data_IF_976582520719
#
_entry.id   IF_976582520719
#
_cell.length_a   1.000
_cell.length_b   1.000
_cell.length_c   1.000
_cell.angle_alpha   90.00
_cell.angle_beta   90.00
_cell.angle_gamma   90.00
#
_symmetry.space_group_name_H-M   'P 1'
#
loop_
_entity.id
_entity.type
_entity.pdbx_description
1 polymer ?
#
# COMPACT_ATOMS: atom_id res chain seq x y z
N UNK A 1 11.34 1.18 -14.90
CA UNK A 1 9.79 0.73 -14.84
C UNK A 1 9.16 1.02 -16.36
N UNK A 2 9.66 0.96 -17.43
CA UNK A 2 9.30 1.79 -18.62
C UNK A 2 8.75 1.00 -20.16
N UNK A 3 8.25 0.04 -19.75
CA UNK A 3 7.61 -0.89 -20.59
C UNK A 3 6.53 -1.98 -20.53
N UNK A 4 5.60 -1.06 -19.38
CA UNK A 4 4.14 -1.43 -19.79
C UNK A 4 3.27 -0.22 -20.02
N UNK A 5 2.93 -0.24 -21.35
CA UNK A 5 2.06 0.91 -21.86
C UNK A 5 0.94 1.00 -20.82
N UNK A 6 0.68 2.44 -20.77
CA UNK A 6 -0.41 2.81 -20.14
C UNK A 6 -0.59 2.47 -18.45
N UNK A 7 0.63 2.65 -17.75
CA UNK A 7 0.51 2.67 -16.64
C UNK A 7 1.83 3.48 -16.14
N UNK A 8 1.18 4.19 -14.72
CA UNK A 8 2.70 5.23 -14.30
C UNK A 8 3.02 4.99 -12.96
N UNK A 9 3.70 5.13 -11.98
CA UNK A 9 4.37 4.97 -10.83
C UNK A 9 3.03 5.75 -9.87
N UNK A 10 2.49 5.27 -8.72
CA UNK A 10 1.56 5.79 -7.90
C UNK A 10 2.14 7.39 -6.95
N UNK A 11 3.60 7.04 -7.08
CA UNK A 11 4.54 8.53 -6.75
C UNK A 11 5.78 8.39 -7.42
N UNK A 12 6.88 9.21 -7.07
CA UNK A 12 7.88 9.08 -7.65
C UNK A 12 8.82 9.47 -6.17
N UNK A 13 9.89 8.56 -6.41
CA UNK A 13 11.00 8.61 -5.59
C UNK A 13 11.43 9.86 -4.69
N UNK A 14 11.73 9.81 -3.26
CA UNK A 14 11.79 11.14 -2.12
C UNK A 14 12.67 11.47 -3.46
N UNK A 15 13.01 13.23 -2.73
CA UNK A 15 13.32 14.29 -3.20
C UNK A 15 14.32 14.25 -2.33
N UNK A 16 15.36 15.15 -2.51
CA UNK A 16 16.46 16.06 -1.23
C UNK A 16 15.48 16.86 -0.37
N UNK A 17 14.27 17.45 -0.75
CA UNK A 17 13.47 17.83 -0.02
C UNK A 17 12.54 17.24 1.25
N UNK A 18 12.19 15.89 0.42
CA UNK A 18 11.03 15.06 0.88
C UNK A 18 12.02 14.18 2.11
N UNK A 19 12.98 13.94 1.74
CA UNK A 19 13.94 12.71 2.45
C UNK A 19 13.77 11.11 2.03
N UNK A 20 12.46 10.75 2.98
CA UNK A 20 11.89 9.64 2.93
C UNK A 20 10.56 9.22 2.66
N UNK A 21 10.28 10.38 2.10
CA UNK A 21 8.74 10.01 1.44
C UNK A 21 8.28 10.46 -0.11
N UNK A 22 7.96 9.60 -0.52
CA UNK A 22 7.61 9.33 -2.42
C UNK A 22 6.42 11.16 -2.60
N UNK A 23 7.39 11.33 -3.77
CA UNK A 23 7.07 12.77 -4.04
C UNK A 23 5.70 12.39 -5.16
N UNK A 24 4.58 13.34 -5.21
CA UNK A 24 3.54 12.85 -6.05
C UNK A 24 3.67 14.43 -7.03
N UNK A 25 2.99 14.46 -7.90
CA UNK A 25 2.75 15.95 -8.22
C UNK A 25 1.49 16.51 -7.80
N UNK A 26 1.42 17.96 -7.74
CA UNK A 26 0.98 19.20 -6.61
C UNK A 26 -0.56 18.83 -7.48
N UNK A 27 -1.00 18.34 -8.28
CA UNK A 27 -2.34 18.37 -8.82
C UNK A 27 -2.75 17.05 -8.99
N UNK A 28 -2.29 16.05 -8.85
CA UNK A 28 -2.38 14.81 -9.03
C UNK A 28 -3.64 14.43 -7.58
N UNK A 29 -5.02 13.73 -8.21
CA UNK A 29 -5.71 13.34 -7.02
C UNK A 29 -6.52 11.82 -7.47
N UNK A 30 -6.75 10.85 -6.85
CA UNK A 30 -7.66 9.89 -7.10
C UNK A 30 -8.74 10.04 -6.23
N UNK A 31 -10.11 9.03 -7.23
CA UNK A 31 -11.34 8.99 -6.32
C UNK A 31 -11.31 7.73 -5.25
N UNK A 32 -12.46 8.08 -4.55
CA UNK A 32 -12.37 7.30 -3.06
C UNK A 32 -12.95 5.75 -3.84
N UNK A 33 -12.97 5.49 -4.49
CA UNK A 33 -13.57 4.29 -5.43
C UNK A 33 -11.88 3.75 -5.85
N UNK A 34 -11.23 4.38 -6.86
CA UNK A 34 -9.68 4.09 -6.84
C UNK A 34 -9.29 4.06 -6.15
N UNK A 35 -9.12 4.81 -5.06
CA UNK A 35 -8.13 4.35 -3.47
C UNK A 35 -8.50 3.06 -3.03
N UNK A 36 -10.20 2.49 -3.00
CA UNK A 36 -9.77 1.36 -2.27
C UNK A 36 -9.79 0.35 -3.13
N UNK A 37 -9.52 0.31 -4.70
CA UNK A 37 -9.45 -0.77 -5.52
C UNK A 37 -7.91 -1.27 -5.24
N UNK A 38 -7.26 0.00 -5.41
CA UNK A 38 -5.36 -0.10 -5.32
C UNK A 38 -5.37 -0.85 -3.80
N UNK A 39 -6.04 0.07 -2.59
CA UNK A 39 -5.64 -0.51 -1.44
C UNK A 39 -6.23 -2.33 -1.25
N UNK A 40 -7.20 -2.67 -1.55
CA UNK A 40 -7.64 -3.91 -1.69
C UNK A 40 -6.72 -4.90 -2.50
N UNK A 41 -6.27 -4.81 -3.89
CA UNK A 41 -5.17 -5.07 -4.40
C UNK A 41 -4.03 -5.48 -3.85
N UNK A 42 -3.78 -4.22 -3.47
CA UNK A 42 -2.32 -4.16 -2.36
C UNK A 42 -2.39 -5.05 -1.15
N UNK A 43 -3.35 -5.51 -0.30
CA UNK A 43 -3.67 -5.80 0.68
C UNK A 43 -3.44 -7.43 0.53
N UNK A 44 -3.93 -7.56 -1.01
CA UNK A 44 -4.31 -8.77 -1.24
C UNK A 44 -2.79 -9.65 -2.01
N UNK A 45 -2.29 -8.64 -2.47
CA UNK A 45 -0.55 -8.84 -3.39
C UNK A 45 0.45 -9.27 -1.88
N UNK A 46 0.13 -8.51 -0.86
CA UNK A 46 0.70 -8.47 0.32
C UNK A 46 0.65 -9.83 1.16
N UNK A 47 -0.89 -10.17 1.33
CA UNK A 47 -1.39 -11.83 2.09
C UNK A 47 -0.76 -12.75 0.88
N UNK A 48 -0.69 -12.90 -0.35
CA UNK A 48 0.37 -13.58 -1.18
C UNK A 48 1.30 -14.17 -0.83
N UNK A 49 1.88 -12.62 -0.78
CA UNK A 49 3.62 -12.77 -0.20
C UNK A 49 3.90 -13.37 0.89
N UNK A 50 2.81 -13.20 2.04
CA UNK A 50 2.87 -13.51 3.43
C UNK A 50 2.71 -15.02 3.40
N UNK A 51 2.10 -15.81 2.86
CA UNK A 51 1.28 -16.70 2.70
C UNK A 51 2.89 -17.89 1.81
N UNK A 52 3.50 -16.97 0.88
CA UNK A 52 4.86 -17.72 -0.08
C UNK A 52 6.01 -17.35 1.37
N UNK A 53 5.70 -16.52 2.69
CA UNK A 53 7.14 -16.09 3.17
C UNK A 53 7.72 -15.34 2.65
N UNK A 54 7.50 -14.36 1.67
CA UNK A 54 8.29 -13.01 1.20
C UNK A 54 8.03 -11.91 1.61
N UNK A 55 9.26 -11.20 1.84
CA UNK A 55 9.13 -9.86 2.49
C UNK A 55 9.24 -9.27 0.63
N UNK A 56 8.49 -7.74 0.79
CA UNK A 56 9.09 -7.49 -0.19
C UNK A 56 10.48 -6.50 -0.10
N UNK A 57 10.20 -5.62 1.40
CA UNK A 57 11.11 -4.93 1.85
C UNK A 57 11.21 -3.59 1.18
N UNK A 58 10.46 -3.21 0.54
CA UNK A 58 10.77 -1.89 -0.28
C UNK A 58 9.22 -1.58 -0.81
N UNK A 59 8.08 -1.37 -0.18
CA UNK A 59 6.61 -1.45 -0.13
C UNK A 59 6.29 0.02 -0.06
N UNK A 60 6.53 0.75 -1.03
CA UNK A 60 6.30 2.43 -1.05
C UNK A 60 5.78 3.01 -2.82
N UNK A 61 5.01 3.93 -3.16
CA UNK A 61 4.30 4.49 -4.37
C UNK A 61 5.01 4.59 -5.32
N UNK A 62 6.60 4.71 -4.99
CA UNK A 62 7.20 4.37 -6.34
C UNK A 62 7.62 3.19 -6.82
N UNK A 63 7.50 2.40 -6.06
CA UNK A 63 7.31 0.83 -6.59
C UNK A 63 6.17 0.63 -6.73
N UNK A 64 5.12 1.22 -7.02
CA UNK A 64 4.02 0.44 -7.74
C UNK A 64 3.59 1.01 -8.92
N UNK A 65 3.14 0.57 -9.84
CA UNK A 65 2.53 0.87 -10.97
C UNK A 65 1.06 1.19 -11.10
N UNK A 66 0.50 1.83 -11.54
CA UNK A 66 -0.85 1.49 -11.78
C UNK A 66 -1.57 2.25 -12.93
N UNK A 67 -2.87 2.12 -13.84
CA UNK A 67 -3.48 2.55 -14.93
C UNK A 67 -4.69 3.66 -14.74
N UNK A 68 -5.45 3.76 -15.60
CA UNK A 68 -6.63 4.27 -15.23
C UNK A 68 -7.78 4.01 -15.39
N UNK A 69 -7.57 2.02 -14.92
CA UNK A 69 -8.76 1.11 -14.39
C UNK A 69 -8.46 1.37 -13.25
N UNK A 70 -7.34 1.44 -12.11
CA UNK A 70 -6.91 1.05 -11.02
C UNK A 70 -6.47 0.24 -10.79
N UNK A 71 -6.16 -0.43 -11.65
CA UNK A 71 -5.37 -2.00 -11.80
C UNK A 71 -4.13 -1.55 -11.28
N UNK A 72 -2.73 -2.37 -10.22
CA UNK A 72 -1.78 -2.03 -9.77
C UNK A 72 -0.70 -2.97 -10.16
N UNK A 73 0.44 -2.68 -10.20
CA UNK A 73 1.79 -3.81 -10.14
C UNK A 73 2.36 -4.07 -9.07
N UNK A 74 2.87 -4.64 -8.26
CA UNK A 74 4.09 -4.17 -7.47
C UNK A 74 5.18 -4.74 -8.32
N UNK A 75 6.07 -3.72 -8.19
CA UNK A 75 7.48 -3.36 -8.86
C UNK A 75 8.76 -3.55 -7.98
N UNK A 76 10.17 -3.74 -8.45
CA UNK A 76 11.05 -4.02 -7.44
C UNK A 76 11.07 -4.47 -6.57
N UNK A 77 12.00 -6.05 -6.81
CA UNK A 77 12.01 -7.20 -5.97
C UNK A 77 13.36 -7.20 -5.34
N UNK A 78 14.34 -5.56 -5.95
CA UNK A 78 15.86 -6.21 -5.36
C UNK A 78 16.36 -5.42 -3.92
N UNK A 79 15.31 -5.57 -3.01
CA UNK A 79 14.97 -5.55 -1.47
C UNK A 79 14.42 -6.87 -0.90
N UNK A 80 13.44 -7.50 -1.72
CA UNK A 80 13.06 -8.88 -1.33
C UNK A 80 13.57 -9.70 -0.50
N UNK A 81 12.75 -10.83 -0.18
CA UNK A 81 13.51 -12.00 0.39
C UNK A 81 12.43 -12.86 1.51
N UNK A 82 12.88 -14.20 1.46
CA UNK A 82 12.64 -15.59 2.39
C UNK A 82 13.00 -14.92 3.44
N UNK A 83 11.67 -15.41 4.18
CA UNK A 83 12.02 -15.42 5.94
C UNK A 83 11.24 -16.99 6.16
N UNK A 84 11.33 -17.07 8.00
CA UNK A 84 10.98 -18.43 8.11
C UNK A 84 9.44 -18.07 8.63
N UNK A 85 9.12 -19.05 9.21
CA UNK A 85 7.84 -18.79 10.23
C UNK A 85 7.35 -18.78 11.10
N UNK A 86 8.62 -18.86 12.01
CA UNK A 86 8.54 -18.36 13.34
C UNK A 86 8.85 -16.82 13.23
N UNK A 87 9.47 -16.08 11.78
CA UNK A 87 9.64 -14.96 11.65
C UNK A 87 8.88 -13.51 11.33
N UNK A 88 7.10 -13.45 12.12
CA UNK A 88 6.20 -12.96 11.28
C UNK A 88 6.33 -11.75 11.44
N UNK A 89 7.48 -11.42 12.36
CA UNK A 89 7.91 -9.96 12.68
C UNK A 89 7.48 -8.97 11.21
N UNK A 90 8.49 -9.77 10.16
CA UNK A 90 8.47 -9.19 8.45
C UNK A 90 6.83 -8.41 7.74
N UNK A 91 6.11 -9.77 8.18
CA UNK A 91 4.47 -9.53 7.77
C UNK A 91 4.41 -7.98 8.31
N UNK A 92 4.40 -7.82 9.82
CA UNK A 92 4.02 -6.33 10.07
C UNK A 92 4.65 -4.97 10.23
N UNK A 93 6.11 -5.33 9.44
CA UNK A 93 6.63 -4.49 8.98
C UNK A 93 5.95 -3.81 7.55
N UNK A 94 5.51 -4.94 6.56
CA UNK A 94 4.85 -4.65 5.41
C UNK A 94 3.58 -3.91 5.65
N UNK A 95 3.16 -4.19 6.72
CA UNK A 95 1.24 -3.63 7.09
C UNK A 95 1.77 -2.60 7.52
N UNK A 96 2.98 -2.06 7.92
CA UNK A 96 3.16 -0.36 8.66
C UNK A 96 3.64 0.05 7.28
N UNK A 97 4.32 -0.63 6.96
CA UNK A 97 4.06 0.33 4.94
C UNK A 97 3.48 0.59 3.96
N UNK A 98 2.54 -0.58 4.44
CA UNK A 98 0.93 -0.55 3.69
C UNK A 98 0.53 0.76 4.90
N UNK A 99 0.38 1.15 5.78
CA UNK A 99 -0.34 2.21 6.62
C UNK A 99 -0.10 3.47 6.52
N UNK A 100 1.37 3.72 6.18
CA UNK A 100 2.07 5.16 5.10
C UNK A 100 1.27 5.36 4.06
N UNK A 101 1.50 4.05 3.14
CA UNK A 101 0.83 4.28 1.49
C UNK A 101 -0.63 4.93 1.67
N UNK A 102 -1.09 3.92 3.07
CA UNK A 102 -3.04 4.58 2.56
C UNK A 102 -2.69 5.90 3.25
N UNK A 103 -2.38 6.15 4.15
CA UNK A 103 -2.56 7.47 4.53
C UNK A 103 -1.57 8.68 3.68
N UNK A 104 -0.69 8.45 2.88
CA UNK A 104 -0.44 9.78 1.45
C UNK A 104 -1.53 9.29 0.56
N UNK A 105 -2.16 8.41 0.17
CA UNK A 105 -3.58 8.30 -1.35
C UNK A 105 -4.55 8.69 -0.11
N UNK A 106 -4.47 9.00 0.76
CA UNK A 106 -5.77 9.26 1.54
C UNK A 106 -5.80 10.75 1.45
N UNK A 107 -4.66 10.97 1.69
CA UNK A 107 -4.09 13.18 1.58
C UNK A 107 -4.47 13.60 0.14
N UNK A 108 -4.71 12.44 -0.73
CA UNK A 108 -4.54 13.10 -2.65
C UNK A 108 -6.30 12.48 -2.74
N UNK A 109 -7.18 12.21 -2.16
CA UNK A 109 -8.30 11.35 -2.55
C UNK A 109 -9.35 12.70 -2.44
N UNK A 110 -10.01 12.75 -3.69
CA UNK A 110 -11.24 13.58 -4.14
C UNK A 110 -12.37 12.57 -3.17
N UNK A 111 -13.49 13.43 -2.73
CA UNK A 111 -14.72 12.70 -2.04
C UNK A 111 -14.27 12.12 -1.06
N UNK A 112 -13.57 12.30 -0.29
CA UNK A 112 -13.63 11.40 0.46
C UNK A 112 -14.81 10.79 1.83
N UNK A 113 -14.82 9.60 1.84
CA UNK A 113 -15.21 8.93 2.83
C UNK A 113 -14.81 8.72 4.26
N UNK A 114 -13.96 9.37 4.92
CA UNK A 114 -12.61 9.28 5.66
C UNK A 114 -13.09 8.08 7.13
N UNK A 115 -14.14 8.49 7.63
CA UNK A 115 -14.59 7.85 8.73
C UNK A 115 -14.33 6.39 9.04
N UNK A 116 -14.01 5.52 7.97
CA UNK A 116 -14.01 4.31 8.50
C UNK A 116 -12.40 3.78 7.71
N UNK A 117 -11.37 4.54 6.85
CA UNK A 117 -10.54 4.59 7.15
C UNK A 117 -8.95 4.87 8.26
N UNK A 118 -9.25 6.02 8.82
CA UNK A 118 -8.49 6.69 9.39
C UNK A 118 -8.23 5.34 10.81
N UNK A 119 -9.37 4.80 11.58
CA UNK A 119 -8.87 3.87 12.06
C UNK A 119 -8.40 2.49 11.67
N UNK A 120 -8.19 1.90 10.33
CA UNK A 120 -7.51 0.76 9.89
C UNK A 120 -6.07 1.37 9.57
N UNK A 121 -5.94 2.52 9.55
CA UNK A 121 -4.57 3.10 8.98
C UNK A 121 -3.61 3.11 10.33
N UNK A 122 -4.46 3.82 11.51
CA UNK A 122 -3.90 3.88 12.84
C UNK A 122 -3.71 2.37 13.61
N UNK A 123 -4.14 1.35 12.93
CA UNK A 123 -4.04 -0.10 13.05
C UNK A 123 -2.92 -0.45 12.45
N UNK A 124 -2.59 0.24 11.41
CA UNK A 124 -1.31 -0.34 10.69
C UNK A 124 -0.40 0.44 11.13
N UNK A 125 -0.09 1.60 11.64
CA UNK A 125 0.77 2.46 12.11
C UNK A 125 1.28 2.21 13.59
N UNK A 126 0.21 0.97 14.48
CA UNK A 126 0.80 0.89 16.03
C UNK A 126 2.41 0.56 15.89
N UNK A 127 2.41 1.47 17.29
CA UNK A 127 4.05 1.42 17.32
C UNK A 127 4.28 -0.01 17.97
N UNK A 128 3.71 -1.11 18.25
CA UNK A 128 3.19 -2.45 18.67
C UNK A 128 3.22 -3.15 17.27
N UNK A 129 4.09 -3.92 17.42
CA UNK A 129 3.84 -4.70 15.95
C UNK A 129 3.23 -5.91 16.28
N UNK A 130 3.06 -6.18 17.44
CA UNK A 130 1.66 -7.14 17.67
C UNK A 130 0.14 -6.90 17.32
N UNK A 131 -0.04 -5.31 17.98
CA UNK A 131 -0.63 -4.99 17.47
C UNK A 131 -1.69 -4.38 15.96
N UNK A 132 -0.87 -4.50 15.03
CA UNK A 132 -1.06 -4.21 13.63
C UNK A 132 -2.09 -5.38 13.27
N UNK A 133 -2.74 -5.08 12.54
CA UNK A 133 -3.71 -6.33 11.63
C UNK A 133 -2.50 -7.56 10.68
N UNK A 134 -3.67 -8.45 10.58
CA UNK A 134 -3.12 -9.10 9.03
C UNK A 134 -3.39 -8.87 7.52
N UNK A 135 -2.69 -8.76 7.02
CA UNK A 135 -3.50 -8.77 5.27
C UNK A 135 -5.07 -9.36 4.91
N UNK A 136 -4.95 -10.89 5.35
CA UNK A 136 -5.59 -10.84 5.17
C UNK A 136 -7.47 -10.24 5.73
N UNK A 137 -7.25 -9.59 7.09
CA UNK A 137 -8.18 -8.84 7.95
C UNK A 137 -8.19 -7.29 7.02
N UNK A 138 -7.15 -7.06 6.94
CA UNK A 138 -7.09 -5.78 5.88
C UNK A 138 -8.16 -5.68 4.51
N UNK A 139 -7.76 -7.04 3.45
CA UNK A 139 -8.31 -7.15 2.46
C UNK A 139 -9.88 -7.21 2.61
N UNK A 140 -10.26 -7.87 3.43
CA UNK A 140 -11.46 -8.19 3.92
C UNK A 140 -12.48 -6.89 4.15
N UNK A 141 -11.52 -6.19 5.16
CA UNK A 141 -12.50 -4.69 5.37
C UNK A 141 -12.40 -3.92 4.42
N UNK A 142 -11.26 -3.78 3.57
CA UNK A 142 -11.45 -3.09 2.36
C UNK A 142 -12.15 -3.15 1.49
N UNK A 143 -12.54 -4.22 1.07
CA UNK A 143 -13.47 -4.87 0.08
C UNK A 143 -14.67 -4.76 0.83
N UNK A 144 -14.68 -4.71 2.02
CA UNK A 144 -16.85 -4.61 2.28
C UNK A 144 -16.94 -3.15 2.49
N UNK A 145 -15.67 -1.80 2.25
CA UNK A 145 -15.60 -0.60 2.04
C UNK A 145 -16.08 -0.22 1.00
N UNK A 146 -15.61 -1.38 -0.28
CA UNK A 146 -15.70 -1.29 -1.57
C UNK A 146 -16.86 -1.38 -2.32
N UNK A 147 -17.75 -2.21 -1.16
CA UNK A 147 -19.04 -2.77 -1.98
C UNK A 147 -19.81 -1.85 -1.40
N UNK A 148 -19.70 -1.39 -0.74
CA UNK A 148 -21.05 -0.08 0.57
C UNK A 148 -21.05 1.07 -0.37
#
# INVERSE_FOLDING_TARGET
>A
MDYIPGVEPLGNPPSLDSITRDCYSENWTISWDSLLRILVTLARVQKYLGEKKICHGDFYAHNILFDQTSQVWLGDWGASFFYERNEHIFEKFEVRAFGYLAQELVMRTTNLKPGKLEPLIQDCLNLNPRDRPNFQSLARFLQNLLDS
#
